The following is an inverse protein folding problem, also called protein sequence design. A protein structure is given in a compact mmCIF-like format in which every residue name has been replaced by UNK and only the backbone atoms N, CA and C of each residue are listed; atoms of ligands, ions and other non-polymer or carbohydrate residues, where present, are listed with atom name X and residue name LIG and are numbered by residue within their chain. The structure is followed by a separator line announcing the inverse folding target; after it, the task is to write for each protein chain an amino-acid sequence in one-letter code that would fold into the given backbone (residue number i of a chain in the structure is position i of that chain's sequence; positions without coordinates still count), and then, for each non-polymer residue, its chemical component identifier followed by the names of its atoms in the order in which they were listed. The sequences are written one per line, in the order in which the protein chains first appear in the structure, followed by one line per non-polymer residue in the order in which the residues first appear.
data_IF_147586611240
#
_entry.id   IF_147586611240
#
_cell.length_a   1.000
_cell.length_b   1.000
_cell.length_c   1.000
_cell.angle_alpha   90.00
_cell.angle_beta   90.00
_cell.angle_gamma   90.00
#
_symmetry.space_group_name_H-M   'P 1'
#
loop_
_entity.id
_entity.type
_entity.pdbx_description
1 polymer ?
#
# COMPACT_ATOMS: atom_id res chain seq x y z
N UNK A 1 -7.56 17.99 -9.68
CA UNK A 1 -7.82 16.31 -9.36
C UNK A 1 -8.60 16.13 -8.57
N UNK A 2 -9.33 15.47 -8.96
CA UNK A 2 -10.45 14.46 -8.03
C UNK A 2 -10.25 12.63 -8.03
N UNK A 3 -10.33 12.34 -6.73
CA UNK A 3 -10.37 11.01 -6.81
C UNK A 3 -11.83 10.12 -6.57
N UNK A 4 -12.03 9.45 -7.23
CA UNK A 4 -13.43 8.20 -7.30
C UNK A 4 -12.39 7.19 -6.35
N UNK A 5 -12.86 6.92 -4.67
CA UNK A 5 -12.44 5.68 -3.96
C UNK A 5 -13.56 4.67 -4.74
N UNK A 6 -12.95 2.96 -4.15
CA UNK A 6 -13.72 2.03 -4.45
C UNK A 6 -14.90 2.14 -3.87
N UNK A 7 -15.08 2.46 -2.91
CA UNK A 7 -16.49 3.19 -1.73
C UNK A 7 -17.45 4.16 -2.70
N UNK A 8 -16.82 4.72 -4.17
CA UNK A 8 -17.41 5.62 -4.44
C UNK A 8 -17.60 6.61 -4.26
N UNK A 9 -16.49 7.04 -2.97
CA UNK A 9 -16.30 8.78 -2.45
C UNK A 9 -15.11 9.19 -2.96
N UNK A 10 -15.81 10.69 -3.11
CA UNK A 10 -15.08 11.51 -3.94
C UNK A 10 -14.13 12.31 -3.40
N UNK A 11 -12.84 12.00 -3.64
CA UNK A 11 -11.80 12.61 -2.70
C UNK A 11 -11.18 14.10 -3.56
N UNK A 12 -10.82 15.00 -2.91
CA UNK A 12 -9.71 16.07 -3.46
C UNK A 12 -8.43 15.36 -2.72
N UNK A 13 -7.10 15.22 -3.48
CA UNK A 13 -5.89 14.96 -2.96
C UNK A 13 -4.80 15.91 -2.39
N UNK A 14 -4.26 15.93 -1.21
CA UNK A 14 -3.45 16.74 -0.48
C UNK A 14 -2.51 16.81 -1.18
N UNK A 15 -1.78 15.64 -1.84
CA UNK A 15 -0.23 15.87 -2.45
C UNK A 15 0.15 14.35 -2.71
N UNK A 16 0.81 14.45 -3.65
CA UNK A 16 1.64 12.75 -4.42
C UNK A 16 3.12 13.11 -3.98
N UNK A 17 3.60 11.63 -3.19
CA UNK A 17 4.85 11.47 -2.74
C UNK A 17 5.27 10.28 -4.23
N UNK A 18 6.43 10.85 -4.74
CA UNK A 18 6.44 10.06 -5.80
C UNK A 18 8.32 9.84 -5.26
N UNK A 19 8.91 8.21 -6.17
CA UNK A 19 9.67 7.33 -5.60
C UNK A 19 10.20 6.89 -3.95
N UNK A 20 8.79 6.76 -3.59
CA UNK A 20 9.02 6.13 -2.34
C UNK A 20 9.00 4.76 -2.11
N UNK A 21 10.40 4.65 -1.69
CA UNK A 21 10.52 3.23 -1.24
C UNK A 21 9.83 2.34 -0.16
N UNK A 22 9.16 1.53 -0.37
CA UNK A 22 8.21 0.71 0.42
C UNK A 22 8.77 -0.38 0.75
N UNK A 23 8.87 -0.81 2.34
CA UNK A 23 9.85 -1.97 2.80
C UNK A 23 8.79 -2.97 2.55
N UNK A 24 8.63 -4.09 2.33
CA UNK A 24 7.59 -5.56 2.75
C UNK A 24 8.76 -6.57 2.93
N UNK A 25 8.48 -7.03 4.19
CA UNK A 25 9.41 -7.99 4.73
C UNK A 25 10.85 -7.43 4.51
N UNK A 26 11.41 -8.26 3.70
CA UNK A 26 13.04 -7.57 3.69
C UNK A 26 13.14 -7.02 2.01
N UNK A 27 12.13 -6.34 1.11
CA UNK A 27 12.21 -5.90 0.05
C UNK A 27 11.94 -4.75 0.10
N UNK A 28 12.40 -4.20 -0.86
CA UNK A 28 11.83 -2.51 -0.78
C UNK A 28 11.56 -2.27 -2.29
N UNK A 29 10.18 -1.50 -2.70
CA UNK A 29 9.62 -1.64 -4.05
C UNK A 29 9.42 -0.32 -4.47
N UNK A 30 9.80 0.43 -4.90
CA UNK A 30 9.86 2.28 -5.79
C UNK A 30 8.28 2.17 -5.98
N UNK A 31 7.36 3.17 -5.46
CA UNK A 31 6.22 3.32 -5.55
C UNK A 31 6.25 4.57 -5.50
N UNK A 32 4.89 5.34 -6.23
CA UNK A 32 4.03 6.91 -6.42
C UNK A 32 2.85 6.79 -5.33
N UNK A 33 2.18 7.29 -4.59
CA UNK A 33 1.52 7.21 -3.68
C UNK A 33 0.82 9.05 -3.66
N UNK A 34 -0.81 8.90 -4.08
CA UNK A 34 -1.52 9.79 -3.66
C UNK A 34 -1.73 10.12 -2.09
N UNK A 35 -1.65 11.30 -1.73
CA UNK A 35 -1.98 11.87 0.09
C UNK A 35 -3.26 11.89 0.03
N UNK A 36 -4.19 11.29 0.60
CA UNK A 36 -5.43 12.39 1.09
C UNK A 36 -5.75 12.63 2.24
N UNK A 37 -6.20 13.88 2.55
CA UNK A 37 -6.73 14.16 4.12
C UNK A 37 -7.80 13.78 4.09
N UNK A 38 -8.31 12.69 5.33
CA UNK A 38 -9.45 11.84 5.46
C UNK A 38 -9.33 11.63 6.74
N UNK A 39 -10.61 11.65 7.77
CA UNK A 39 -11.10 10.92 8.89
C UNK A 39 -10.16 9.78 9.19
N UNK A 40 -9.25 9.35 9.68
CA UNK A 40 -8.69 8.14 10.08
C UNK A 40 -9.17 7.19 10.58
N UNK A 41 -10.27 6.60 10.14
CA UNK A 41 -10.48 5.52 10.34
C UNK A 41 -9.31 4.22 10.90
N UNK A 42 -9.07 4.00 12.22
CA UNK A 42 -7.99 3.40 12.57
C UNK A 42 -7.89 1.40 11.42
N UNK A 43 -8.88 1.22 11.04
CA UNK A 43 -9.04 0.25 10.02
C UNK A 43 -8.95 0.38 8.69
N UNK A 44 -8.91 1.93 8.16
CA UNK A 44 -8.63 2.12 6.84
C UNK A 44 -7.12 1.37 6.59
N UNK A 45 -7.13 0.21 5.70
CA UNK A 45 -5.70 -0.40 5.29
C UNK A 45 -5.44 0.68 4.00
N UNK A 46 -4.21 0.32 3.70
CA UNK A 46 -3.18 1.09 2.64
C UNK A 46 -3.69 -0.08 1.40
N UNK A 47 -4.26 1.19 0.22
CA UNK A 47 -4.54 0.50 -0.17
C UNK A 47 -3.15 0.32 -1.47
N UNK A 48 -3.25 -0.90 -1.72
CA UNK A 48 -1.70 -1.09 -2.39
C UNK A 48 -2.48 -1.26 -3.91
N UNK A 49 -2.43 -0.35 -5.41
CA UNK A 49 -2.76 -0.20 -6.58
C UNK A 49 -2.14 -1.36 -7.53
N UNK A 50 -2.70 -1.21 -8.21
CA UNK A 50 -2.45 -2.44 -9.44
C UNK A 50 -1.32 -2.23 -9.80
N UNK A 51 -0.49 -0.90 -10.20
CA UNK A 51 0.97 -0.69 -10.33
C UNK A 51 2.01 -1.36 -9.42
N UNK A 52 1.63 -0.88 -8.13
CA UNK A 52 2.39 -1.41 -6.97
C UNK A 52 2.35 -3.14 -7.25
N UNK A 53 1.58 -3.79 -7.40
CA UNK A 53 1.33 -5.18 -7.59
C UNK A 53 1.92 -5.74 -8.79
N UNK A 54 2.06 -4.66 -9.59
CA UNK A 54 2.75 -4.98 -11.24
C UNK A 54 4.15 -4.93 -10.75
N UNK A 55 4.67 -3.60 -10.36
CA UNK A 55 6.16 -3.76 -9.95
C UNK A 55 6.57 -4.88 -9.35
N UNK A 56 5.97 -5.45 -8.02
CA UNK A 56 6.71 -6.54 -7.03
C UNK A 56 6.13 -7.60 -7.94
N UNK A 57 5.82 -8.14 -8.99
CA UNK A 57 5.51 -9.07 -9.74
C UNK A 57 4.31 -10.06 -8.50
N UNK A 58 3.37 -9.40 -8.04
CA UNK A 58 2.36 -10.07 -6.98
C UNK A 58 1.61 -11.18 -7.94
N UNK A 59 1.58 -12.17 -6.85
CA UNK A 59 0.47 -13.41 -7.32
C UNK A 59 -0.35 -13.37 -5.96
N UNK A 60 -1.78 -13.41 -6.28
CA UNK A 60 -2.75 -13.36 -5.72
C UNK A 60 -3.42 -14.77 -5.39
N UNK A 61 -3.70 -15.44 -4.41
CA UNK A 61 -4.05 -16.75 -4.35
C UNK A 61 -5.53 -16.32 -3.46
N UNK A 62 -6.21 -15.95 -4.06
CA UNK A 62 -7.91 -15.63 -3.70
C UNK A 62 -8.42 -17.31 -2.35
N UNK A 63 -8.07 -18.18 -3.20
CA UNK A 63 -8.58 -19.32 -1.91
C UNK A 63 -7.78 -19.56 -0.77
N UNK A 64 -6.31 -19.53 -0.82
CA UNK A 64 -5.70 -19.62 -0.14
C UNK A 64 -5.57 -18.04 1.22
N UNK A 65 -6.02 -16.84 0.72
CA UNK A 65 -5.65 -15.54 1.24
C UNK A 65 -4.48 -15.81 1.24
N UNK A 66 -3.66 -15.70 0.40
CA UNK A 66 -2.23 -15.49 -0.28
C UNK A 66 -1.76 -14.07 -1.12
N UNK A 67 -1.01 -13.43 -0.59
CA UNK A 67 -0.09 -12.80 -1.58
C UNK A 67 1.10 -12.84 -1.88
N UNK A 68 1.74 -13.14 -2.80
CA UNK A 68 3.43 -13.51 -3.03
C UNK A 68 3.50 -12.69 -3.64
N UNK A 69 5.26 -11.50 -3.27
CA UNK A 69 5.66 -10.56 -4.06
C UNK A 69 6.87 -11.42 -4.41
N UNK A 70 7.31 -11.05 -5.71
CA UNK A 70 8.39 -11.87 -6.64
C UNK A 70 9.73 -10.47 -6.07
N UNK A 71 10.52 -10.68 -6.08
CA UNK A 71 11.98 -9.30 -6.09
C UNK A 71 13.32 -10.02 -6.65
N UNK A 72 13.97 -10.49 -7.93
CA UNK A 72 15.57 -10.76 -7.90
C UNK A 72 15.57 -12.47 -7.58
N UNK A 73 14.57 -12.55 -7.97
CA UNK A 73 14.27 -14.64 -7.97
C UNK A 73 13.92 -14.99 -6.50
N UNK A 74 13.82 -14.26 -5.85
CA UNK A 74 13.19 -14.33 -4.36
C UNK A 74 11.77 -14.12 -3.97
N UNK A 75 10.88 -14.52 -3.53
CA UNK A 75 9.73 -14.67 -3.32
C UNK A 75 9.42 -14.01 -1.88
N UNK A 76 8.08 -13.68 -1.19
CA UNK A 76 7.89 -13.13 0.15
C UNK A 76 6.37 -13.60 -0.05
N UNK A 77 5.77 -14.52 0.82
CA UNK A 77 3.74 -15.05 1.39
C UNK A 77 3.58 -14.17 2.10
N UNK A 78 2.96 -13.69 2.09
CA UNK A 78 1.69 -13.16 3.32
C UNK A 78 0.21 -13.86 3.28
N UNK A 79 -0.28 -13.98 4.35
CA UNK A 79 -1.22 -14.54 4.28
C UNK A 79 -2.54 -13.54 4.90
N UNK A 80 -3.43 -13.38 4.64
CA UNK A 80 -4.34 -12.48 4.63
C UNK A 80 -5.38 -12.99 5.82
N UNK A 81 -4.90 -12.48 7.27
CA UNK A 81 -5.45 -12.82 8.53
C UNK A 81 -4.51 -12.79 9.80
N UNK A 82 -2.91 -12.80 8.97
CA UNK A 82 -1.85 -12.58 10.30
C UNK A 82 -1.49 -10.73 10.63
N UNK A 83 -2.67 -9.87 9.89
CA UNK A 83 -2.16 -8.64 9.63
C UNK A 83 -2.25 -7.98 11.34
N UNK A 84 -1.14 -7.29 11.53
CA UNK A 84 0.12 -6.70 12.31
C UNK A 84 -1.53 -5.51 11.88
N UNK A 85 -1.84 -5.04 12.80
CA UNK A 85 -2.57 -3.63 12.98
C UNK A 85 -1.43 -2.62 12.85
N UNK A 86 -1.49 -2.02 11.59
CA UNK A 86 -1.14 -0.92 11.08
C UNK A 86 -0.58 0.29 12.48
N UNK A 87 0.31 0.44 13.27
CA UNK A 87 0.19 1.40 14.26
C UNK A 87 0.90 2.51 13.24
N UNK A 88 -0.04 3.44 13.22
CA UNK A 88 0.14 5.16 13.06
C UNK A 88 1.33 5.51 12.23
N UNK A 89 2.17 4.64 13.95
CA UNK A 89 3.17 5.73 14.28
C UNK A 89 4.19 5.88 13.66
N UNK A 90 4.36 5.36 12.49
CA UNK A 90 5.54 5.67 11.59
C UNK A 90 4.98 6.76 10.06
N UNK A 91 3.88 7.05 9.96
CA UNK A 91 3.54 7.98 9.00
C UNK A 91 3.80 9.25 9.56
N UNK A 92 4.12 9.84 10.34
CA UNK A 92 4.46 11.33 10.97
C UNK A 92 5.51 11.40 10.59
N UNK A 93 6.53 10.37 9.72
CA UNK A 93 7.89 11.37 9.08
C UNK A 93 7.33 11.63 7.35
N UNK A 94 6.87 11.30 7.40
CA UNK A 94 5.91 11.91 5.11
C UNK A 94 5.93 13.21 5.64
N UNK A 95 5.28 13.64 6.64
CA UNK A 95 4.54 14.58 7.15
C UNK A 95 6.10 16.18 6.96
N UNK A 96 7.09 15.66 6.91
CA UNK A 96 8.24 16.88 6.70
C UNK A 96 8.98 17.04 5.78
N UNK A 97 8.13 17.61 5.00
CA UNK A 97 8.67 17.89 3.51
C UNK A 97 8.41 19.29 3.52
#
# INVERSE_FOLDING_TARGET
MVLELANRTISKPTGVAENVFVKVGKFYFPSDFVILDFVADPRVSLILERPFLSTAYALIDVYEGEITLIHDDQSLTLKCGDAPSISYNNLESLNKV
#
